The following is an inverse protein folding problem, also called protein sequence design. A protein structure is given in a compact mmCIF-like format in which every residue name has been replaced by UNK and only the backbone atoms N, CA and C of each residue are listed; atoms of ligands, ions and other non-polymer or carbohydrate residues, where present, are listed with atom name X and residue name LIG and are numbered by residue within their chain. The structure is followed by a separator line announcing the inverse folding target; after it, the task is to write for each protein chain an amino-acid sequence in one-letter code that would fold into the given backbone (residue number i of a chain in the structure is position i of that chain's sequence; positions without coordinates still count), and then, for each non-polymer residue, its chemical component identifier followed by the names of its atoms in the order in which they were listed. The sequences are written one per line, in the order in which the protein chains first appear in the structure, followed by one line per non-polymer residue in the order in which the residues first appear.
data_IF_191328221876
#
_entry.id   IF_191328221876
#
_cell.length_a   1.000
_cell.length_b   1.000
_cell.length_c   1.000
_cell.angle_alpha   90.00
_cell.angle_beta   90.00
_cell.angle_gamma   90.00
#
_symmetry.space_group_name_H-M   'P 1'
#
loop_
_entity.id
_entity.type
_entity.pdbx_description
1 polymer ?
#
# COMPACT_ATOMS: atom_id res chain seq x y z
N UNK A 1 0.06 -11.71 64.02
CA UNK A 1 -1.48 -11.45 63.28
C UNK A 1 -0.67 -10.65 62.55
N UNK A 2 -0.13 -9.83 62.74
CA UNK A 2 0.54 -8.84 61.42
C UNK A 2 0.92 -9.13 60.03
N UNK A 3 1.89 -10.00 60.16
CA UNK A 3 2.66 -10.51 59.28
C UNK A 3 1.95 -12.09 58.04
N UNK A 4 0.63 -12.13 59.13
CA UNK A 4 -0.50 -13.42 58.19
C UNK A 4 -1.25 -12.37 57.61
N UNK A 5 -1.67 -11.07 57.90
CA UNK A 5 -2.74 -10.32 57.63
C UNK A 5 -1.71 -9.63 56.32
N UNK A 6 -0.99 -9.03 56.36
CA UNK A 6 0.04 -8.75 54.92
C UNK A 6 0.51 -9.74 54.01
N UNK A 7 0.80 -10.83 54.28
CA UNK A 7 0.69 -11.81 53.65
C UNK A 7 -0.73 -12.12 52.63
N UNK A 8 -1.95 -12.41 53.20
CA UNK A 8 -3.07 -12.59 52.59
C UNK A 8 -3.01 -11.51 51.80
N UNK A 9 -3.15 -10.22 52.38
CA UNK A 9 -3.43 -9.16 50.84
C UNK A 9 -2.53 -9.34 49.59
N UNK A 10 -1.24 -9.50 49.82
CA UNK A 10 -0.06 -9.90 49.05
C UNK A 10 -0.76 -10.92 47.93
N UNK A 11 -0.86 -12.01 48.13
CA UNK A 11 -2.12 -13.15 47.49
C UNK A 11 -2.95 -12.47 46.91
N UNK A 12 -4.07 -11.86 47.68
CA UNK A 12 -5.40 -11.51 46.97
C UNK A 12 -4.84 -10.56 46.16
N UNK A 13 -3.72 -9.96 45.90
CA UNK A 13 -3.51 -9.06 44.81
C UNK A 13 -2.48 -9.40 43.36
N UNK A 14 -2.49 -10.45 43.79
CA UNK A 14 -1.03 -11.60 42.72
C UNK A 14 -2.56 -11.94 41.75
N UNK A 15 -3.76 -12.44 42.13
CA UNK A 15 -4.52 -13.12 41.57
C UNK A 15 -5.87 -12.10 40.22
N UNK A 16 -5.28 -10.89 40.64
CA UNK A 16 -6.12 -9.94 39.60
C UNK A 16 -5.66 -9.21 38.52
N UNK A 17 -4.21 -9.86 38.32
CA UNK A 17 -3.29 -9.66 36.51
C UNK A 17 -3.91 -10.78 35.91
N UNK A 18 -4.53 -11.95 36.21
CA UNK A 18 -4.57 -12.44 35.10
C UNK A 18 -6.08 -11.69 34.28
N UNK A 19 -5.48 -10.94 33.40
CA UNK A 19 -5.87 -10.51 32.30
C UNK A 19 -6.34 -11.01 31.27
N UNK A 20 -7.51 -11.85 30.97
CA UNK A 20 -7.96 -12.61 30.35
C UNK A 20 -7.24 -11.96 28.27
N UNK A 21 -6.20 -12.21 28.48
CA UNK A 21 -5.76 -12.40 26.68
C UNK A 21 -6.88 -12.89 26.30
N UNK A 22 -7.87 -12.56 25.33
CA UNK A 22 -8.80 -13.00 24.44
C UNK A 22 -7.68 -13.77 23.28
N UNK A 23 -7.79 -14.93 23.60
CA UNK A 23 -6.84 -15.86 22.49
C UNK A 23 -7.51 -15.31 21.01
N UNK A 24 -6.61 -15.01 20.13
CA UNK A 24 -7.36 -14.57 18.88
C UNK A 24 -7.31 -16.12 18.03
N UNK A 25 -8.23 -16.06 17.43
CA UNK A 25 -8.59 -17.61 16.37
C UNK A 25 -7.55 -17.88 15.49
N UNK A 26 -6.84 -19.61 16.16
CA UNK A 26 -5.75 -19.71 15.66
C UNK A 26 -5.33 -20.03 14.19
N UNK A 27 -6.78 -19.35 12.63
CA UNK A 27 -6.64 -19.04 12.05
C UNK A 27 -6.85 -17.47 11.34
N UNK A 28 -7.15 -16.68 12.62
CA UNK A 28 -7.04 -15.16 12.23
C UNK A 28 -5.81 -15.04 11.12
N UNK A 29 -5.95 -14.23 9.85
CA UNK A 29 -4.93 -13.40 9.41
C UNK A 29 -5.17 -12.21 9.57
N UNK A 30 -3.82 -11.53 9.73
CA UNK A 30 -3.65 -9.82 9.81
C UNK A 30 -3.46 -9.53 8.60
N UNK A 31 -4.04 -8.85 7.96
CA UNK A 31 -4.23 -7.75 6.65
C UNK A 31 -3.71 -6.51 6.62
N UNK A 32 -2.71 -6.46 5.83
CA UNK A 32 -2.63 -4.75 5.95
C UNK A 32 -3.51 -4.15 4.38
N UNK A 33 -3.79 -3.05 4.07
CA UNK A 33 -4.18 -2.68 2.95
C UNK A 33 -4.25 -0.79 3.05
N UNK A 34 -3.77 -0.55 1.23
CA UNK A 34 -3.79 0.86 0.96
C UNK A 34 -5.15 0.83 0.04
N UNK A 35 -6.38 1.24 0.59
CA UNK A 35 -7.05 1.59 -0.14
C UNK A 35 -7.30 2.26 -0.66
N UNK A 36 -6.99 3.05 -1.84
CA UNK A 36 -6.35 3.94 -2.58
C UNK A 36 -6.13 4.16 -4.49
N UNK A 37 -6.52 2.72 -4.82
CA UNK A 37 -6.09 2.39 -6.24
C UNK A 37 -7.44 1.44 -6.95
N UNK A 38 -8.92 2.18 -6.88
CA UNK A 38 -9.77 1.06 -7.23
C UNK A 38 -9.23 0.75 -9.10
N UNK A 39 -9.45 0.06 -9.24
CA UNK A 39 -10.90 -0.43 -8.90
C UNK A 39 -10.41 -2.45 -8.05
N UNK A 40 -9.03 -2.07 -7.74
CA UNK A 40 -7.93 -3.08 -6.74
C UNK A 40 -8.30 -3.22 -5.95
N UNK A 41 -8.42 -2.09 -4.79
CA UNK A 41 -8.48 -1.74 -4.11
C UNK A 41 -9.06 -0.34 -3.63
N UNK A 42 -10.45 0.04 -2.72
CA UNK A 42 -10.80 1.27 -2.55
C UNK A 42 -12.03 1.28 -1.22
N UNK A 43 -12.23 2.44 -0.73
CA UNK A 43 -12.93 2.49 0.21
C UNK A 43 -13.87 3.19 -0.33
N UNK A 44 -15.25 2.72 0.05
CA UNK A 44 -16.71 3.27 -0.58
C UNK A 44 -17.35 4.03 0.47
N UNK A 45 -18.18 3.92 1.38
CA UNK A 45 -19.61 4.77 2.04
C UNK A 45 -18.68 3.83 3.27
N UNK A 46 -17.43 3.97 3.67
CA UNK A 46 -16.70 3.71 4.76
C UNK A 46 -16.84 1.98 4.51
N UNK A 47 -16.74 1.44 3.40
CA UNK A 47 -16.59 -0.05 3.23
C UNK A 47 -15.17 -0.46 2.05
N UNK A 48 -14.16 -1.09 2.25
CA UNK A 48 -13.61 -1.54 1.53
C UNK A 48 -13.89 -2.68 0.31
N UNK A 49 -13.74 -1.98 -0.67
CA UNK A 49 -14.18 -2.65 -2.03
C UNK A 49 -13.37 -3.32 -2.87
N UNK A 50 -12.78 -4.18 -3.60
CA UNK A 50 -12.45 -3.91 -5.35
C UNK A 50 -11.48 -5.42 -5.32
N UNK A 51 -10.85 -5.99 -6.73
CA UNK A 51 -10.64 -6.86 -6.83
C UNK A 51 -9.88 -8.12 -5.66
N UNK A 52 -8.84 -7.65 -5.51
CA UNK A 52 -7.87 -8.00 -4.64
C UNK A 52 -8.62 -8.49 -2.73
N UNK A 53 -9.86 -7.48 -2.67
CA UNK A 53 -10.51 -8.20 -1.30
C UNK A 53 -11.22 -9.37 -1.42
N UNK A 54 -12.34 -9.40 -3.12
CA UNK A 54 -12.85 -10.73 -3.42
C UNK A 54 -11.72 -11.67 -3.47
N UNK A 55 -10.47 -11.46 -4.11
CA UNK A 55 -9.31 -12.29 -4.04
C UNK A 55 -9.46 -13.11 -2.99
N UNK A 56 -9.02 -11.81 -1.84
CA UNK A 56 -8.84 -12.61 -0.27
C UNK A 56 -9.90 -13.64 0.44
N UNK A 57 -10.93 -12.94 0.15
CA UNK A 57 -12.64 -13.33 1.03
C UNK A 57 -12.11 -14.64 0.50
N UNK A 58 -12.30 -15.25 -1.32
CA UNK A 58 -12.80 -16.42 -1.70
C UNK A 58 -11.83 -17.43 -1.22
N UNK A 59 -10.53 -16.86 -1.12
CA UNK A 59 -9.39 -17.48 -0.44
C UNK A 59 -9.43 -18.11 0.85
N UNK A 60 -10.12 -17.43 2.03
CA UNK A 60 -10.62 -17.14 2.96
C UNK A 60 -11.79 -18.31 3.42
N UNK A 61 -12.59 -17.83 2.28
CA UNK A 61 -13.81 -19.01 2.52
C UNK A 61 -13.32 -20.32 2.07
N UNK A 62 -12.28 -20.49 0.79
CA UNK A 62 -12.00 -21.44 0.24
C UNK A 62 -10.81 -22.60 1.67
N UNK A 63 -10.50 -21.79 2.65
CA UNK A 63 -9.84 -22.32 4.07
C UNK A 63 -10.02 -22.45 5.07
N UNK A 64 -11.21 -22.13 5.24
CA UNK A 64 -11.69 -21.74 7.13
C UNK A 64 -11.11 -21.30 7.54
N UNK A 65 -10.76 -19.81 6.86
CA UNK A 65 -10.00 -18.92 7.59
C UNK A 65 -10.71 -17.63 7.87
N UNK A 66 -10.46 -16.23 8.61
CA UNK A 66 -10.65 -15.24 9.08
C UNK A 66 -9.71 -14.38 9.08
N UNK A 67 -10.00 -12.97 8.89
CA UNK A 67 -8.82 -12.10 8.58
C UNK A 67 -9.47 -10.66 9.37
N UNK A 68 -9.05 -9.78 9.43
CA UNK A 68 -8.93 -8.80 10.34
C UNK A 68 -8.07 -7.87 9.49
N UNK A 69 -8.73 -6.90 8.34
CA UNK A 69 -7.92 -5.76 8.12
C UNK A 69 -7.96 -4.50 8.67
N UNK A 70 -6.40 -4.07 8.69
CA UNK A 70 -6.14 -2.50 9.00
C UNK A 70 -5.34 -2.01 7.53
N UNK A 71 -5.87 -0.49 7.47
CA UNK A 71 -5.74 0.27 6.44
C UNK A 71 -4.61 1.48 7.26
N UNK A 72 -3.97 1.28 6.08
CA UNK A 72 -2.27 2.17 5.98
C UNK A 72 -2.33 3.22 4.94
N UNK A 73 -1.09 4.48 5.11
CA UNK A 73 -0.45 4.23 3.51
C UNK A 73 -0.35 3.91 2.92
N UNK A 74 0.57 3.73 1.59
CA UNK A 74 0.79 2.78 0.61
C UNK A 74 2.42 2.50 1.39
N UNK A 75 3.49 3.29 2.41
CA UNK A 75 4.62 2.77 2.86
C UNK A 75 4.48 2.39 4.00
N UNK A 76 3.31 2.34 4.75
CA UNK A 76 2.72 1.93 5.82
C UNK A 76 2.60 -0.06 5.57
N UNK A 77 1.67 0.16 4.59
CA UNK A 77 1.30 -1.20 4.50
C UNK A 77 2.55 -2.27 3.91
N UNK A 78 3.11 -1.60 2.69
CA UNK A 78 4.88 -2.33 2.93
C UNK A 78 5.25 -2.74 3.94
N UNK A 79 5.42 -1.62 5.06
CA UNK A 79 6.27 -1.67 6.39
C UNK A 79 5.57 -2.92 7.25
N UNK A 80 4.03 -2.38 7.33
CA UNK A 80 3.29 -3.77 8.22
C UNK A 80 3.82 -5.28 7.89
N UNK A 81 3.65 -5.83 6.65
CA UNK A 81 3.79 -6.64 5.74
C UNK A 81 5.48 -7.21 6.14
N UNK A 82 6.23 -6.66 6.07
CA UNK A 82 7.80 -6.45 5.85
C UNK A 82 8.22 -6.87 7.77
N UNK A 83 7.82 -5.97 8.52
CA UNK A 83 7.74 -6.23 9.73
C UNK A 83 7.37 -7.06 10.31
N UNK A 84 6.56 -8.20 9.96
CA UNK A 84 5.40 -8.92 10.56
C UNK A 84 4.09 -8.72 11.56
N UNK A 85 3.91 -7.04 11.36
CA UNK A 85 2.70 -6.60 12.01
C UNK A 85 1.68 -7.38 11.40
N UNK A 86 1.51 -7.22 9.92
CA UNK A 86 0.62 -8.33 8.61
C UNK A 86 0.84 -9.53 8.17
N UNK A 87 0.03 -10.22 8.46
CA UNK A 87 0.70 -11.51 7.78
C UNK A 87 0.54 -11.49 6.18
N UNK A 88 -0.46 -10.44 5.77
CA UNK A 88 -0.91 -10.41 4.37
C UNK A 88 -0.87 -8.87 3.81
N UNK A 89 -0.40 -8.30 2.67
CA UNK A 89 -0.87 -7.09 2.26
C UNK A 89 -1.74 -7.22 1.26
N UNK A 90 -2.44 -6.27 0.28
CA UNK A 90 -2.63 -6.23 -0.97
C UNK A 90 -3.81 -4.45 -1.13
N UNK A 91 -3.04 -4.51 -2.40
CA UNK A 91 -3.63 -3.15 -3.03
C UNK A 91 -2.92 -2.87 -4.31
N UNK A 92 -3.28 -4.30 -5.09
CA UNK A 92 -2.57 -3.96 -6.48
C UNK A 92 -0.96 -4.00 -6.36
N UNK A 93 -0.27 -3.99 -5.55
CA UNK A 93 1.48 -4.69 -5.44
C UNK A 93 1.94 -5.20 -6.39
N UNK A 94 2.58 -4.25 -7.06
CA UNK A 94 3.39 -5.31 -8.31
C UNK A 94 4.55 -5.97 -7.48
N UNK A 95 4.76 -7.41 -8.45
CA UNK A 95 6.15 -7.84 -8.09
C UNK A 95 7.11 -7.80 -8.59
N UNK A 96 8.42 -7.34 -7.56
CA UNK A 96 9.30 -6.72 -8.57
C UNK A 96 10.67 -7.08 -7.30
N UNK A 97 11.85 -7.74 -8.38
CA UNK A 97 12.41 -7.99 -7.04
C UNK A 97 13.56 -7.98 -6.36
N UNK A 98 13.21 -6.22 -6.24
CA UNK A 98 13.42 -5.70 -4.80
C UNK A 98 12.53 -5.83 -3.84
N UNK A 99 11.14 -5.98 -3.79
CA UNK A 99 10.44 -6.49 -2.91
C UNK A 99 10.94 -8.12 -2.56
N UNK A 100 10.76 -9.26 -3.86
CA UNK A 100 10.90 -10.55 -3.04
C UNK A 100 12.21 -10.93 -2.42
N UNK A 101 13.12 -9.76 -2.11
CA UNK A 101 13.93 -10.19 -1.22
C UNK A 101 13.63 -9.72 0.01
N UNK A 102 12.45 -9.12 0.23
CA UNK A 102 11.41 -9.01 1.73
C UNK A 102 10.40 -9.38 2.19
N UNK A 103 10.08 -9.89 1.19
CA UNK A 103 8.48 -10.51 0.97
C UNK A 103 8.35 -11.33 -0.18
N UNK A 104 7.72 -12.68 0.73
CA UNK A 104 6.90 -13.81 -0.50
C UNK A 104 5.99 -13.23 -1.28
N UNK A 105 5.56 -13.62 -2.77
CA UNK A 105 4.18 -13.07 -3.28
C UNK A 105 3.27 -14.52 -3.45
N UNK A 106 2.34 -14.22 -3.56
CA UNK A 106 1.53 -15.48 -4.35
C UNK A 106 1.88 -15.34 -5.96
N UNK A 107 1.27 -16.44 -6.71
CA UNK A 107 0.80 -16.47 -7.91
C UNK A 107 0.58 -14.56 -8.86
N UNK A 108 0.67 -14.66 -9.90
CA UNK A 108 0.34 -12.88 -9.92
C UNK A 108 -1.07 -13.64 -10.48
N UNK A 109 -1.96 -12.69 -10.25
CA UNK A 109 -3.32 -13.04 -10.51
C UNK A 109 -3.80 -11.59 -12.03
N UNK A 110 -3.07 -10.89 -12.33
CA UNK A 110 -3.67 -9.56 -12.90
C UNK A 110 -1.88 -8.58 -13.40
N UNK A 111 -1.88 -8.73 -14.60
CA UNK A 111 -0.97 -7.99 -15.19
C UNK A 111 -1.31 -6.22 -15.75
N UNK A 112 -0.53 -5.45 -14.80
CA UNK A 112 -1.11 -4.34 -15.59
C UNK A 112 0.10 -3.44 -16.47
N UNK A 113 -0.18 -2.23 -17.38
CA UNK A 113 0.75 -1.70 -17.83
C UNK A 113 0.42 0.00 -17.36
N UNK A 114 1.92 0.34 -17.66
CA UNK A 114 1.90 1.52 -16.59
C UNK A 114 1.50 2.63 -18.56
N UNK A 115 1.08 3.90 -17.69
CA UNK A 115 0.54 4.84 -18.60
C UNK A 115 1.43 6.00 -18.17
N UNK A 116 1.42 7.38 -18.80
CA UNK A 116 2.05 8.66 -18.16
C UNK A 116 0.58 9.71 -18.77
N UNK A 117 0.15 10.14 -17.97
CA UNK A 117 -0.60 10.62 -18.11
C UNK A 117 -0.73 12.24 -18.22
N UNK A 118 -1.62 13.11 -19.20
CA UNK A 118 -1.62 14.27 -18.71
C UNK A 118 -2.73 15.22 -19.24
N UNK A 119 -3.26 16.66 -19.00
CA UNK A 119 -4.28 17.20 -19.42
C UNK A 119 -4.62 17.17 -20.85
N UNK A 120 -5.95 16.50 -20.86
CA UNK A 120 -5.78 17.08 -22.81
C UNK A 120 -6.33 18.31 -23.30
N UNK A 121 -6.37 19.42 -22.33
CA UNK A 121 -6.36 20.56 -22.90
C UNK A 121 -4.79 21.37 -22.75
N UNK A 122 -4.00 20.84 -22.61
CA UNK A 122 -2.51 20.99 -22.27
C UNK A 122 -1.45 20.50 -23.38
N UNK A 123 -2.31 19.73 -24.43
CA UNK A 123 -1.96 19.37 -25.56
C UNK A 123 -0.54 18.56 -25.78
N UNK A 124 0.07 17.79 -24.58
CA UNK A 124 1.32 17.23 -24.17
C UNK A 124 1.79 16.29 -25.17
N UNK A 125 2.01 16.62 -26.53
CA UNK A 125 2.52 14.94 -27.36
C UNK A 125 4.02 14.27 -26.75
N UNK A 126 4.05 13.41 -26.55
CA UNK A 126 5.61 12.92 -26.07
C UNK A 126 5.46 11.76 -27.54
N UNK A 127 6.82 11.55 -27.53
CA UNK A 127 6.94 10.86 -29.08
C UNK A 127 8.51 10.27 -28.55
N UNK A 128 9.38 10.92 -28.24
CA UNK A 128 10.25 10.12 -27.55
C UNK A 128 10.93 10.68 -25.71
N UNK A 129 11.20 9.86 -25.10
CA UNK A 129 11.27 10.10 -24.33
C UNK A 129 12.01 10.93 -23.47
N UNK A 130 13.48 11.51 -24.47
CA UNK A 130 13.91 12.60 -23.93
C UNK A 130 13.06 13.91 -23.65
N UNK A 131 12.09 14.26 -24.72
CA UNK A 131 11.03 14.98 -24.26
C UNK A 131 10.63 15.46 -22.78
N UNK A 132 10.95 13.93 -22.04
CA UNK A 132 10.04 14.33 -20.62
C UNK A 132 10.81 15.22 -19.74
N UNK A 133 12.31 15.81 -20.17
CA UNK A 133 13.13 16.80 -19.28
C UNK A 133 12.36 18.13 -19.85
N UNK A 134 11.22 18.40 -20.19
CA UNK A 134 10.32 19.50 -20.10
C UNK A 134 9.28 19.60 -19.62
N UNK A 135 8.82 18.99 -18.68
CA UNK A 135 7.49 18.76 -17.86
C UNK A 135 8.27 18.49 -16.44
N UNK A 136 7.28 18.66 -15.29
CA UNK A 136 6.82 18.42 -13.89
C UNK A 136 5.93 16.95 -13.86
N UNK A 137 6.55 15.66 -13.25
CA UNK A 137 6.13 14.63 -13.73
C UNK A 137 5.85 14.07 -11.62
N UNK A 138 4.73 13.44 -11.79
CA UNK A 138 4.29 12.91 -10.31
C UNK A 138 3.80 11.64 -10.66
N UNK A 139 4.24 10.70 -9.01
CA UNK A 139 3.48 9.52 -8.86
C UNK A 139 3.73 9.34 -7.56
N UNK A 140 3.08 8.22 -6.71
CA UNK A 140 3.48 7.50 -5.28
C UNK A 140 4.62 7.50 -4.97
N UNK A 141 4.95 8.16 -3.76
CA UNK A 141 6.28 7.71 -2.86
C UNK A 141 6.49 6.10 -2.92
N UNK A 142 7.87 5.71 -3.04
CA UNK A 142 7.97 4.06 -3.22
C UNK A 142 7.04 3.26 -4.35
N UNK A 143 6.62 3.68 -4.76
CA UNK A 143 6.51 2.92 -5.66
C UNK A 143 6.74 2.34 -6.85
N UNK A 144 6.65 1.51 -7.78
CA UNK A 144 7.68 0.80 -8.98
C UNK A 144 7.87 1.91 -9.88
N UNK A 145 7.21 3.24 -10.33
CA UNK A 145 7.54 4.19 -10.66
C UNK A 145 8.66 5.05 -10.54
N UNK A 146 9.04 5.11 -9.09
CA UNK A 146 9.82 5.79 -8.53
C UNK A 146 11.08 4.88 -8.75
N UNK A 147 11.93 3.72 -8.79
CA UNK A 147 12.41 2.87 -9.49
C UNK A 147 12.99 2.98 -10.38
N UNK A 148 11.86 3.26 -11.64
CA UNK A 148 12.10 3.28 -12.75
C UNK A 148 12.57 4.80 -13.34
N UNK A 149 12.08 5.76 -12.73
CA UNK A 149 12.18 7.40 -12.57
C UNK A 149 14.01 7.30 -12.02
N UNK A 150 14.21 6.81 -11.43
CA UNK A 150 15.42 6.91 -10.76
C UNK A 150 16.49 6.41 -11.32
N UNK A 151 16.17 4.64 -11.40
CA UNK A 151 16.96 4.33 -12.48
C UNK A 151 17.23 3.71 -13.93
N UNK A 152 16.41 4.99 -14.48
CA UNK A 152 16.10 4.01 -16.00
C UNK A 152 15.99 5.85 -16.51
N UNK A 153 14.91 6.40 -16.23
CA UNK A 153 14.61 7.62 -16.64
C UNK A 153 15.62 9.12 -16.74
N UNK A 154 16.55 9.03 -15.21
CA UNK A 154 17.51 9.54 -14.76
C UNK A 154 18.95 9.83 -15.34
N UNK A 155 19.32 8.65 -15.31
CA UNK A 155 20.76 8.45 -15.45
C UNK A 155 21.08 8.26 -17.38
N UNK A 156 19.71 8.52 -17.79
CA UNK A 156 19.53 8.94 -19.37
C UNK A 156 19.23 10.50 -19.32
N UNK A 157 19.27 11.04 -18.59
CA UNK A 157 18.93 12.58 -18.34
C UNK A 157 17.52 13.19 -19.28
N UNK A 158 16.16 12.69 -18.75
CA UNK A 158 15.26 12.31 -18.98
C UNK A 158 14.46 12.99 -18.17
N UNK A 159 15.46 12.86 -16.84
CA UNK A 159 14.31 13.84 -15.41
C UNK A 159 15.64 14.18 -14.97
N UNK A 160 15.29 15.39 -14.35
CA UNK A 160 16.08 15.86 -12.97
C UNK A 160 14.82 15.79 -11.65
N UNK A 161 15.81 15.75 -10.42
CA UNK A 161 14.95 15.32 -9.12
C UNK A 161 14.72 16.76 -9.24
N UNK A 162 14.51 17.62 -9.85
CA UNK A 162 13.66 19.01 -9.38
C UNK A 162 12.15 19.12 -10.35
N UNK A 163 12.04 17.66 -11.33
CA UNK A 163 10.76 18.01 -12.02
C UNK A 163 10.07 16.53 -11.85
N UNK A 164 10.49 16.25 -10.08
CA UNK A 164 9.96 15.03 -9.88
C UNK A 164 9.07 15.23 -8.77
N UNK A 165 7.74 14.87 -8.50
CA UNK A 165 6.70 15.60 -7.60
C UNK A 165 6.11 14.16 -6.76
N UNK A 166 6.36 13.75 -5.73
CA UNK A 166 5.92 12.70 -4.82
C UNK A 166 4.64 13.17 -4.30
N UNK A 167 3.93 12.18 -3.98
CA UNK A 167 2.52 12.29 -3.12
C UNK A 167 2.23 10.95 -2.33
N UNK A 168 1.93 10.99 -1.39
CA UNK A 168 1.52 9.93 -0.60
C UNK A 168 0.41 8.65 -1.44
N UNK A 169 -0.34 8.95 -2.56
CA UNK A 169 -1.20 7.80 -2.94
C UNK A 169 -1.28 8.47 -4.40
N UNK A 170 -1.53 7.67 -5.44
CA UNK A 170 -2.32 8.33 -6.45
C UNK A 170 -3.29 9.11 -6.79
N UNK A 171 -4.33 8.80 -5.90
CA UNK A 171 -5.12 9.71 -5.91
C UNK A 171 -4.81 11.41 -5.91
N UNK A 172 -4.22 11.59 -4.99
CA UNK A 172 -2.89 12.85 -4.35
C UNK A 172 -2.31 12.85 -5.98
N UNK A 173 -1.67 12.23 -6.70
CA UNK A 173 -0.81 12.42 -7.28
C UNK A 173 -1.93 13.54 -8.85
N UNK A 174 -3.40 12.28 -9.22
CA UNK A 174 -4.02 12.75 -9.92
C UNK A 174 -4.67 13.85 -9.92
N UNK A 175 -5.22 14.61 -8.40
CA UNK A 175 -5.24 15.96 -8.01
C UNK A 175 -4.67 16.93 -8.33
N UNK A 176 -3.18 16.36 -8.11
CA UNK A 176 -2.44 17.53 -8.42
C UNK A 176 -2.34 17.75 -9.98
N UNK A 177 -2.43 16.71 -10.33
CA UNK A 177 -2.50 16.99 -12.07
C UNK A 177 -3.87 18.17 -12.86
N UNK A 178 -5.51 17.50 -12.03
CA UNK A 178 -6.17 18.43 -12.37
C UNK A 178 -6.32 19.63 -12.24
N UNK A 179 -5.39 20.23 -10.91
CA UNK A 179 -5.25 21.16 -10.14
C UNK A 179 -4.17 22.48 -11.29
N UNK A 180 -3.08 21.31 -12.17
CA UNK A 180 -2.57 22.07 -12.86
C UNK A 180 -0.96 22.69 -12.08
N UNK A 181 -0.35 21.65 -10.63
CA UNK A 181 0.53 21.17 -10.10
C UNK A 181 1.28 20.78 -10.64
N UNK A 182 1.16 19.81 -11.79
CA UNK A 182 2.08 18.63 -12.28
C UNK A 182 1.46 18.66 -13.65
N UNK A 183 2.13 18.47 -14.55
CA UNK A 183 2.26 18.79 -15.79
C UNK A 183 1.85 16.94 -16.45
N UNK A 184 2.74 16.10 -15.77
CA UNK A 184 2.40 14.58 -16.16
C UNK A 184 2.17 13.76 -14.68
N UNK A 185 1.66 12.57 -14.61
CA UNK A 185 1.83 11.43 -13.50
C UNK A 185 1.76 10.13 -14.22
N UNK A 186 2.04 9.42 -13.65
CA UNK A 186 2.32 7.94 -14.06
C UNK A 186 1.14 7.11 -13.31
N UNK A 187 0.66 6.34 -13.54
CA UNK A 187 -0.49 5.49 -13.45
C UNK A 187 -0.22 4.30 -14.23
N UNK A 188 -1.17 3.08 -13.68
CA UNK A 188 -1.52 2.02 -14.03
C UNK A 188 -3.32 1.60 -14.80
N UNK A 189 -2.35 1.42 -16.10
CA UNK A 189 -3.87 0.83 -16.58
C UNK A 189 -5.29 0.33 -16.26
N UNK A 190 -5.20 -0.04 -14.58
CA UNK A 190 -6.22 0.04 -14.27
C UNK A 190 -6.90 1.28 -13.60
N UNK A 191 -5.93 2.15 -13.25
CA UNK A 191 -6.94 3.14 -12.90
C UNK A 191 -8.02 3.99 -14.05
N UNK A 192 -8.78 4.46 -12.98
CA UNK A 192 -10.09 4.95 -14.36
C UNK A 192 -9.82 6.40 -14.73
#
# INVERSE_FOLDING_TARGET
MRLERILTTLLLGLLLLSGCSKEEPSNLIKVAISPAIPPMLFEKDGKYSGVDLEIFEGYCKSRGCTFKITAYDWLGMLGAVTSGQADVAFSGISITDKRKEVMDFSNPYFTSTWQLIGLKNRNIKITDLSQLSKYTIAYPTGSVFDDYVKNVLQPKGYYSVEQVKLYPSPTEALLALQNGNVDLVFVDNVMP
#
